data_IF_300248548143
#
_entry.id   IF_300248548143
#
_cell.length_a   1.000
_cell.length_b   1.000
_cell.length_c   1.000
_cell.angle_alpha   90.00
_cell.angle_beta   90.00
_cell.angle_gamma   90.00
#
_symmetry.space_group_name_H-M   'P 1'
#
loop_
_entity.id
_entity.type
_entity.pdbx_description
1 polymer ?
#
# COMPACT_ATOMS: atom_id res chain seq x y z
N UNK A 1 5.67 -35.94 -49.44
CA UNK A 1 5.80 -36.06 -48.32
C UNK A 1 6.01 -35.12 -47.13
N UNK A 2 7.14 -34.61 -46.97
CA UNK A 2 7.88 -33.95 -46.16
C UNK A 2 6.97 -32.62 -45.80
N UNK A 3 6.09 -32.34 -46.57
CA UNK A 3 5.43 -30.55 -46.45
C UNK A 3 4.06 -31.20 -45.43
N UNK A 4 3.58 -32.25 -45.90
CA UNK A 4 2.23 -32.20 -45.21
C UNK A 4 2.78 -32.83 -44.08
N UNK A 5 3.43 -33.83 -43.52
CA UNK A 5 3.85 -34.29 -42.57
C UNK A 5 4.19 -32.79 -41.44
N UNK A 6 4.61 -31.57 -41.97
CA UNK A 6 5.05 -30.57 -41.17
C UNK A 6 3.82 -29.70 -40.99
N UNK A 7 2.97 -29.78 -41.90
CA UNK A 7 1.72 -29.10 -41.85
C UNK A 7 0.72 -29.71 -40.51
N UNK A 8 0.87 -30.74 -40.59
CA UNK A 8 -0.03 -31.91 -39.61
C UNK A 8 0.70 -31.80 -37.95
N UNK A 9 1.83 -31.67 -38.43
CA UNK A 9 2.77 -31.64 -36.93
C UNK A 9 2.76 -30.27 -36.69
N UNK A 10 2.59 -28.78 -37.10
CA UNK A 10 2.13 -27.65 -36.70
C UNK A 10 0.30 -27.71 -36.45
N UNK A 11 -0.54 -27.93 -36.95
CA UNK A 11 -1.91 -27.73 -37.09
C UNK A 11 -1.93 -28.69 -35.35
N UNK A 12 -1.33 -29.37 -35.06
CA UNK A 12 -1.31 -30.00 -33.98
C UNK A 12 -0.88 -29.80 -32.49
N UNK A 13 0.27 -28.94 -33.07
CA UNK A 13 0.80 -28.02 -31.53
C UNK A 13 0.11 -27.03 -31.55
N UNK A 14 -0.85 -26.20 -32.75
CA UNK A 14 -1.17 -24.82 -32.55
C UNK A 14 -2.86 -25.16 -32.11
N UNK A 15 -3.24 -26.57 -31.92
CA UNK A 15 -4.59 -26.96 -31.34
C UNK A 15 -4.46 -27.77 -30.10
N UNK A 16 -2.82 -27.56 -29.71
CA UNK A 16 -3.16 -28.16 -28.18
C UNK A 16 -3.91 -27.35 -27.22
N UNK A 17 -5.26 -27.80 -26.65
CA UNK A 17 -5.52 -26.68 -25.30
C UNK A 17 -4.17 -26.67 -24.38
N UNK A 18 -4.35 -25.17 -23.76
CA UNK A 18 -3.17 -25.46 -22.67
C UNK A 18 -3.93 -25.82 -22.00
N UNK A 19 -2.52 -27.24 -21.17
CA UNK A 19 -3.06 -27.84 -20.57
C UNK A 19 -3.30 -27.73 -19.19
N UNK A 20 -3.74 -27.93 -18.62
CA UNK A 20 -4.88 -27.71 -17.85
C UNK A 20 -3.68 -28.28 -16.36
N UNK A 21 -3.03 -28.91 -16.26
CA UNK A 21 -1.73 -28.92 -15.48
C UNK A 21 -0.70 -27.70 -15.50
N UNK A 22 -0.55 -27.40 -16.52
CA UNK A 22 0.50 -26.04 -16.69
C UNK A 22 -0.38 -25.13 -15.94
N UNK A 23 -1.94 -24.94 -16.03
CA UNK A 23 -2.67 -23.59 -15.93
C UNK A 23 -2.34 -23.94 -14.17
N UNK A 24 -3.20 -25.00 -13.80
CA UNK A 24 -2.64 -25.42 -12.19
C UNK A 24 -1.50 -24.94 -12.41
N UNK A 25 -0.33 -25.44 -12.43
CA UNK A 25 0.86 -25.08 -12.07
C UNK A 25 0.99 -23.52 -11.91
N UNK A 26 0.68 -23.00 -12.95
CA UNK A 26 1.02 -21.04 -13.40
C UNK A 26 0.26 -20.41 -11.67
N UNK A 27 -1.18 -20.69 -11.65
CA UNK A 27 -1.75 -20.58 -10.38
C UNK A 27 -1.57 -20.67 -9.18
N UNK A 28 -0.78 -22.00 -9.06
CA UNK A 28 0.51 -22.01 -7.43
C UNK A 28 1.19 -21.44 -7.45
N UNK A 29 1.87 -21.25 -8.89
CA UNK A 29 3.39 -19.98 -8.70
C UNK A 29 2.65 -18.34 -8.07
N UNK A 30 1.25 -18.23 -8.72
CA UNK A 30 0.55 -16.93 -8.63
C UNK A 30 0.56 -16.92 -7.48
N UNK A 31 -0.61 -17.57 -6.80
CA UNK A 31 -0.86 -18.02 -5.21
C UNK A 31 0.36 -18.14 -4.65
N UNK A 32 1.42 -18.39 -4.62
CA UNK A 32 2.40 -18.30 -4.11
C UNK A 32 2.95 -17.06 -3.84
N UNK A 33 2.90 -16.39 -5.02
CA UNK A 33 3.87 -14.78 -4.97
C UNK A 33 2.82 -13.90 -4.32
N UNK A 34 1.66 -14.08 -4.56
CA UNK A 34 0.45 -13.29 -3.86
C UNK A 34 0.94 -13.46 -2.48
N UNK A 35 0.53 -14.63 -2.12
CA UNK A 35 0.60 -14.97 -0.56
C UNK A 35 1.71 -14.35 0.34
N UNK A 36 3.16 -14.80 -0.31
CA UNK A 36 4.00 -13.50 -0.04
C UNK A 36 3.82 -11.90 0.40
N UNK A 37 3.31 -11.50 -0.48
CA UNK A 37 3.01 -10.42 -0.53
C UNK A 37 2.40 -9.91 0.87
N UNK A 38 1.22 -10.48 0.14
CA UNK A 38 -0.07 -10.63 1.74
C UNK A 38 0.38 -10.70 3.25
N UNK A 39 1.75 -11.63 3.52
CA UNK A 39 2.36 -12.07 4.12
C UNK A 39 2.93 -10.64 4.62
N UNK A 40 3.92 -10.14 3.75
CA UNK A 40 4.64 -8.80 4.04
C UNK A 40 3.38 -7.70 4.49
N UNK A 41 2.32 -7.21 3.48
CA UNK A 41 1.53 -6.60 3.85
C UNK A 41 0.86 -6.52 5.35
N UNK A 42 0.50 -8.16 5.60
CA UNK A 42 -0.36 -7.85 7.33
C UNK A 42 1.07 -7.64 7.97
N UNK A 43 1.95 -8.17 7.82
CA UNK A 43 3.04 -7.63 8.99
C UNK A 43 3.48 -5.39 8.84
N UNK A 44 3.33 -5.35 8.23
CA UNK A 44 3.09 -3.77 7.75
C UNK A 44 2.02 -3.23 8.59
N UNK A 45 0.62 -3.79 7.88
CA UNK A 45 -0.48 -3.07 8.45
C UNK A 45 -0.56 -3.40 9.88
N UNK A 46 -0.19 -4.73 10.62
CA UNK A 46 0.41 -4.76 12.23
C UNK A 46 1.08 -3.86 12.70
N UNK A 47 1.88 -3.75 12.23
CA UNK A 47 3.10 -2.79 12.72
C UNK A 47 1.89 -1.16 12.55
N UNK A 48 1.71 -1.03 11.65
CA UNK A 48 1.28 0.69 11.91
C UNK A 48 0.15 0.66 12.76
N UNK A 49 -0.53 -0.48 12.56
CA UNK A 49 -1.89 -0.66 13.98
C UNK A 49 -1.85 -0.57 15.01
N UNK A 50 -0.84 -1.65 15.59
CA UNK A 50 -0.08 -1.14 17.08
C UNK A 50 0.59 0.16 17.11
N UNK A 51 1.27 0.68 16.45
CA UNK A 51 2.15 2.32 16.59
C UNK A 51 1.12 2.93 16.77
N UNK A 52 -0.09 3.34 16.16
CA UNK A 52 -0.98 4.15 15.88
C UNK A 52 -1.96 3.85 17.10
N UNK A 53 -2.31 2.51 17.49
CA UNK A 53 -3.05 2.31 18.74
C UNK A 53 -2.21 2.89 19.88
N UNK A 54 -0.85 2.23 20.30
CA UNK A 54 0.18 3.21 21.41
C UNK A 54 0.47 4.62 21.12
N UNK A 55 0.43 5.39 20.17
CA UNK A 55 0.18 6.87 19.85
C UNK A 55 -0.77 7.59 20.06
N UNK A 56 -2.12 7.03 20.08
CA UNK A 56 -3.39 7.31 20.69
C UNK A 56 -3.88 7.94 22.19
N UNK A 57 -2.96 7.56 22.99
CA UNK A 57 -3.01 8.11 24.79
C UNK A 57 -2.45 8.77 24.66
N UNK A 58 -0.73 8.78 24.06
CA UNK A 58 0.00 9.91 24.33
C UNK A 58 -0.05 11.00 23.84
N UNK A 59 -0.59 11.24 22.34
CA UNK A 59 -1.33 12.34 22.09
C UNK A 59 -2.61 12.97 22.98
N UNK A 60 -3.41 11.97 23.35
CA UNK A 60 -4.28 12.54 24.62
C UNK A 60 -3.93 12.78 25.84
N UNK A 61 -2.50 12.08 25.88
CA UNK A 61 -2.16 12.97 27.28
C UNK A 61 -1.42 14.40 26.91
N UNK A 62 -1.24 14.19 25.83
CA UNK A 62 0.22 15.91 25.41
C UNK A 62 -1.11 16.84 25.17
N UNK A 63 -2.52 16.22 24.38
CA UNK A 63 -3.59 17.17 24.48
C UNK A 63 -4.32 18.14 25.78
N UNK A 64 -4.10 17.58 26.53
CA UNK A 64 -4.58 18.22 27.89
C UNK A 64 -3.39 19.08 28.09
N UNK A 65 -2.29 19.11 28.12
CA UNK A 65 -0.74 19.66 28.59
C UNK A 65 -0.79 20.91 27.55
N UNK A 66 -1.47 21.13 26.47
CA UNK A 66 -0.79 21.71 25.03
C UNK A 66 -0.18 23.17 25.88
N UNK A 67 0.25 23.40 25.19
CA UNK A 67 1.29 24.52 25.45
C UNK A 67 0.05 26.17 24.12
N UNK A 68 -0.27 25.51 23.30
CA UNK A 68 -0.94 26.70 22.23
C UNK A 68 -2.26 26.01 21.48
N UNK A 69 -2.80 26.64 20.99
CA UNK A 69 -3.84 26.18 20.32
C UNK A 69 -3.56 25.61 18.51
N UNK A 70 -2.01 25.82 18.47
CA UNK A 70 -1.09 25.30 17.42
C UNK A 70 -0.87 24.22 17.56
N UNK A 71 -0.37 23.90 18.65
CA UNK A 71 0.18 22.53 19.12
C UNK A 71 -1.26 21.33 19.64
N UNK A 72 -2.41 22.03 19.91
CA UNK A 72 -3.73 21.58 20.42
C UNK A 72 -4.24 21.00 18.61
N UNK A 73 -4.08 21.52 17.30
CA UNK A 73 -4.86 21.02 16.37
C UNK A 73 -4.16 20.15 15.88
N UNK A 74 -2.74 20.17 16.10
CA UNK A 74 -1.81 19.24 15.60
C UNK A 74 -1.66 18.23 16.31
N UNK A 75 -2.39 17.71 17.44
CA UNK A 75 -2.82 16.85 18.18
C UNK A 75 -3.91 16.25 17.86
N UNK A 76 -5.18 17.05 17.24
CA UNK A 76 -6.10 16.55 17.09
C UNK A 76 -5.62 15.39 15.68
N UNK A 77 -4.98 16.44 14.55
CA UNK A 77 -4.56 15.51 13.33
C UNK A 77 -4.11 14.62 13.18
N UNK A 78 -3.26 14.28 14.55
CA UNK A 78 -1.93 13.41 14.83
C UNK A 78 -2.99 11.95 15.08
N UNK A 79 -4.22 12.23 16.01
CA UNK A 79 -5.26 11.37 16.56
C UNK A 79 -6.05 10.93 15.36
N UNK A 80 -6.40 11.75 14.49
CA UNK A 80 -7.18 11.46 13.39
C UNK A 80 -6.24 10.77 12.18
N UNK A 81 -4.93 11.18 11.98
CA UNK A 81 -3.99 10.30 11.11
C UNK A 81 -4.07 9.18 11.54
N UNK A 82 -3.62 8.62 12.84
CA UNK A 82 -3.67 7.67 13.61
C UNK A 82 -4.94 6.56 13.26
N UNK A 83 -6.18 7.01 13.39
CA UNK A 83 -7.28 6.49 12.86
C UNK A 83 -7.73 6.46 11.48
N UNK A 84 -7.53 6.97 11.03
CA UNK A 84 -7.34 7.50 9.17
C UNK A 84 -6.36 5.93 8.68
N UNK A 85 -5.17 5.79 8.97
CA UNK A 85 -4.44 5.01 8.20
C UNK A 85 -4.86 3.43 8.40
N UNK A 86 -4.97 3.25 9.44
CA UNK A 86 -5.51 1.54 9.73
C UNK A 86 -6.86 1.44 8.79
N UNK A 87 -8.06 2.74 9.21
CA UNK A 87 -9.09 2.42 8.44
C UNK A 87 -8.98 2.27 6.64
N UNK A 88 -8.15 3.11 6.44
CA UNK A 88 -7.51 3.40 4.56
C UNK A 88 -7.23 1.61 4.47
N UNK A 89 -6.19 1.27 5.38
CA UNK A 89 -5.86 -0.02 4.84
C UNK A 89 -6.55 -1.11 4.94
N UNK A 90 -7.52 -0.79 5.50
CA UNK A 90 -8.50 -2.38 6.20
C UNK A 90 -9.77 -1.82 4.78
N UNK A 91 -9.77 -0.67 4.39
CA UNK A 91 -10.87 -0.48 3.31
C UNK A 91 -10.03 -0.85 2.01
N UNK A 92 -8.86 -1.06 1.65
CA UNK A 92 -8.28 -1.24 0.26
C UNK A 92 -7.97 -3.07 0.37
N UNK A 93 -8.62 -3.78 1.57
CA UNK A 93 -8.60 -4.80 1.44
C UNK A 93 -10.09 -5.40 1.32
N UNK A 94 -10.79 -4.98 1.22
CA UNK A 94 -12.41 -5.21 1.35
C UNK A 94 -12.57 -5.28 -0.42
N UNK A 95 -12.80 -6.17 -1.25
CA UNK A 95 -12.97 -6.46 -1.77
C UNK A 95 -14.45 -7.45 -2.19
N UNK A 96 -15.61 -6.90 -2.53
CA UNK A 96 -16.80 -6.98 -2.28
C UNK A 96 -17.13 -7.97 -3.75
N UNK A 97 -17.30 -9.39 -3.85
CA UNK A 97 -17.51 -10.09 -4.54
C UNK A 97 -18.52 -11.64 -4.52
N UNK A 98 -19.28 -11.89 -5.45
CA UNK A 98 -20.19 -12.46 -5.37
C UNK A 98 -19.20 -14.08 -5.82
N UNK A 99 -19.33 -15.07 -4.64
CA UNK A 99 -18.77 -16.22 -4.88
C UNK A 99 -18.95 -17.03 -6.26
N UNK A 100 -18.24 -17.05 -7.11
CA UNK A 100 -18.66 -18.25 -8.26
C UNK A 100 -17.55 -18.96 -8.86
N UNK A 101 -17.67 -20.02 -8.58
CA UNK A 101 -16.43 -20.94 -8.77
C UNK A 101 -15.87 -21.29 -10.28
N UNK A 102 -15.73 -19.57 -10.87
CA UNK A 102 -15.22 -20.24 -12.24
C UNK A 102 -13.30 -19.90 -11.70
N UNK A 103 -12.30 -20.32 -12.35
CA UNK A 103 -11.25 -19.74 -12.48
C UNK A 103 -10.71 -18.11 -13.10
N UNK A 104 -11.69 -17.67 -14.32
CA UNK A 104 -12.05 -16.72 -14.75
C UNK A 104 -12.03 -15.69 -13.02
N UNK A 105 -13.50 -15.84 -12.54
CA UNK A 105 -13.76 -15.40 -11.21
C UNK A 105 -12.46 -15.01 -10.49
N UNK A 106 -11.96 -16.02 -10.23
CA UNK A 106 -10.44 -16.10 -9.19
C UNK A 106 -9.96 -14.87 -9.71
N UNK A 107 -9.06 -14.95 -11.04
CA UNK A 107 -8.52 -13.89 -11.52
C UNK A 107 -8.65 -12.83 -11.56
N UNK A 108 -9.93 -12.45 -11.88
CA UNK A 108 -10.41 -10.61 -11.75
C UNK A 108 -10.50 -10.70 -10.00
N UNK A 109 -10.90 -11.44 -9.32
CA UNK A 109 -10.97 -10.70 -8.23
C UNK A 109 -9.85 -10.51 -7.66
N UNK A 110 -8.49 -11.50 -8.11
CA UNK A 110 -7.08 -11.23 -7.88
C UNK A 110 -6.37 -9.69 -8.49
N UNK A 111 -7.17 -9.73 -9.75
CA UNK A 111 -6.65 -8.44 -10.33
C UNK A 111 -6.89 -7.00 -9.86
N UNK A 112 -8.16 -7.17 -9.25
CA UNK A 112 -8.83 -5.72 -8.91
C UNK A 112 -8.40 -5.59 -7.16
N UNK A 113 -7.52 -6.61 -6.18
CA UNK A 113 -7.04 -6.44 -4.76
C UNK A 113 -5.64 -6.37 -5.33
N UNK A 114 -4.72 -6.34 -6.60
CA UNK A 114 -3.31 -5.94 -6.80
C UNK A 114 -3.79 -4.67 -7.63
N UNK A 115 -4.39 -4.19 -7.97
CA UNK A 115 -5.42 -2.71 -8.56
C UNK A 115 -5.07 -2.01 -7.38
N UNK A 116 -5.85 -1.76 -6.36
CA UNK A 116 -6.15 -1.50 -5.20
C UNK A 116 -5.33 -1.13 -4.70
N UNK A 117 -4.10 -2.23 -4.25
CA UNK A 117 -2.91 -2.29 -3.42
C UNK A 117 -2.32 -1.26 -3.73
N UNK A 118 -1.75 -1.14 -5.74
CA UNK A 118 -0.66 -0.53 -6.08
C UNK A 118 -1.50 0.76 -6.15
N UNK A 119 -2.67 1.44 -6.05
CA UNK A 119 -2.82 3.04 -6.34
C UNK A 119 -3.15 3.14 -4.92
N UNK A 120 -2.88 2.17 -3.82
CA UNK A 120 -2.70 2.54 -2.11
C UNK A 120 -1.08 3.20 -2.19
N UNK A 121 -0.35 2.34 -2.25
CA UNK A 121 1.28 2.69 -2.54
C UNK A 121 1.69 3.97 -3.17
N UNK A 122 0.80 4.05 -4.38
CA UNK A 122 1.42 5.09 -5.25
C UNK A 122 0.83 6.69 -4.68
N UNK A 123 -0.19 6.51 -4.10
CA UNK A 123 -1.14 7.63 -3.39
C UNK A 123 -0.46 7.52 -1.97
N UNK A 124 0.34 7.31 -1.31
CA UNK A 124 0.73 7.21 -0.11
C UNK A 124 1.46 8.44 0.71
N UNK A 125 1.90 9.25 -0.36
CA UNK A 125 2.22 10.71 0.05
C UNK A 125 1.44 11.44 0.14
N UNK A 126 0.05 11.54 -0.61
CA UNK A 126 -1.23 12.29 0.09
C UNK A 126 -1.78 11.72 1.20
N UNK A 127 -2.05 10.50 1.71
CA UNK A 127 -2.97 10.01 2.60
C UNK A 127 -1.98 9.48 3.84
N UNK A 128 -0.93 9.28 3.76
CA UNK A 128 -0.47 9.17 5.07
C UNK A 128 0.71 9.40 5.64
N UNK A 129 1.66 10.14 4.35
CA UNK A 129 3.15 10.91 4.80
C UNK A 129 2.80 12.97 4.82
N UNK A 130 1.70 13.22 4.21
CA UNK A 130 1.41 14.31 4.24
C UNK A 130 0.49 14.18 5.84
N UNK A 131 -0.39 13.83 6.08
CA UNK A 131 -1.27 13.98 7.00
C UNK A 131 -0.22 14.18 8.48
N UNK A 132 0.10 13.08 8.62
CA UNK A 132 1.47 13.03 9.44
C UNK A 132 2.70 14.37 9.44
N UNK A 133 3.19 14.60 8.49
CA UNK A 133 3.79 15.52 8.22
C UNK A 133 3.48 17.09 8.80
N UNK A 134 2.46 17.29 8.38
CA UNK A 134 1.57 18.46 8.45
C UNK A 134 1.34 18.51 10.53
N UNK A 135 0.86 17.04 10.86
CA UNK A 135 0.78 16.80 12.56
C UNK A 135 1.97 17.11 13.59
N UNK A 136 3.00 16.80 12.42
CA UNK A 136 4.36 17.02 13.66
C UNK A 136 4.65 18.04 13.56
N UNK A 137 4.29 19.38 12.47
CA UNK A 137 4.71 20.42 12.04
C UNK A 137 4.14 20.96 13.34
N UNK A 138 2.90 20.85 12.92
CA UNK A 138 1.99 21.72 13.72
C UNK A 138 1.97 21.35 15.24
N UNK A 139 2.37 20.45 16.26
CA UNK A 139 2.88 20.18 17.24
C UNK A 139 4.45 20.67 17.31
N UNK A 140 4.69 19.94 17.02
CA UNK A 140 6.39 20.82 17.22
C UNK A 140 6.43 22.15 17.41
N UNK A 141 6.45 23.20 16.24
CA UNK A 141 6.26 24.52 16.16
C UNK A 141 5.20 25.06 16.86
N UNK A 142 4.12 24.46 17.27
CA UNK A 142 3.04 24.90 17.99
C UNK A 142 3.83 25.16 19.67
N UNK A 143 4.78 23.62 19.84
CA UNK A 143 5.40 23.51 21.34
C UNK A 143 6.29 24.62 21.23
N UNK A 144 6.85 25.31 20.51
CA UNK A 144 8.07 26.24 20.60
C UNK A 144 7.50 27.91 20.43
N UNK A 145 5.98 28.41 20.53
CA UNK A 145 5.94 29.27 20.20
C UNK A 145 6.49 30.25 21.57
N UNK A 146 6.43 31.69 20.97
CA UNK A 146 7.03 32.59 21.79
C UNK A 146 5.36 33.69 22.37
N UNK A 147 5.94 34.33 23.40
CA UNK A 147 4.46 35.24 24.20
C UNK A 147 3.84 35.72 22.72
N UNK A 148 3.91 36.08 21.82
CA UNK A 148 3.01 36.70 20.64
C UNK A 148 2.79 35.81 19.81
N UNK A 149 2.54 34.47 20.02
CA UNK A 149 2.29 33.24 19.47
C UNK A 149 2.89 32.97 18.22
N UNK A 150 4.44 33.32 17.83
CA UNK A 150 5.02 32.89 16.72
C UNK A 150 6.04 31.75 17.23
N UNK A 151 6.21 31.28 16.36
CA UNK A 151 6.59 29.39 16.26
C UNK A 151 8.30 30.01 15.86
N UNK A 152 9.38 29.38 16.74
CA UNK A 152 10.56 29.42 17.34
C UNK A 152 11.15 28.58 16.35
N UNK A 153 12.14 28.87 15.29
CA UNK A 153 12.69 27.60 14.53
C UNK A 153 13.92 27.35 15.35
N UNK A 154 14.25 26.74 16.36
CA UNK A 154 15.11 26.37 16.27
C UNK A 154 16.22 25.50 15.86
N UNK A 155 17.35 25.26 15.97
CA UNK A 155 18.69 24.57 15.03
C UNK A 155 18.61 23.12 15.50
N UNK A 156 17.78 22.79 16.78
CA UNK A 156 17.47 21.31 16.51
C UNK A 156 16.27 20.73 15.76
N UNK A 157 14.92 21.59 15.97
CA UNK A 157 13.83 21.54 14.70
C UNK A 157 13.80 21.46 13.84
N UNK A 158 15.07 22.40 12.77
CA UNK A 158 15.50 22.35 11.42
C UNK A 158 16.52 20.91 11.62
N UNK A 159 17.04 20.98 12.28
CA UNK A 159 17.51 19.18 12.09
C UNK A 159 16.57 17.87 12.18
N UNK A 160 15.81 18.27 13.01
CA UNK A 160 14.38 17.34 13.18
C UNK A 160 13.88 16.86 11.78
N UNK A 161 13.45 18.65 11.22
CA UNK A 161 12.76 18.38 10.15
C UNK A 161 13.13 18.00 9.04
N UNK A 162 14.56 18.39 8.67
CA UNK A 162 15.48 17.92 7.82
C UNK A 162 15.40 16.12 8.06
N UNK A 163 15.61 15.45 9.22
CA UNK A 163 15.24 14.24 9.38
C UNK A 163 14.55 13.50 8.89
N UNK A 164 12.90 14.61 9.18
CA UNK A 164 11.76 14.08 8.67
C UNK A 164 11.61 14.03 7.36
N UNK A 165 11.59 14.86 6.72
CA UNK A 165 12.06 15.34 5.11
C UNK A 165 12.48 14.12 4.67
N UNK A 166 13.69 13.39 5.28
CA UNK A 166 14.91 12.55 4.43
C UNK A 166 13.72 11.22 4.48
N UNK A 167 13.56 10.73 6.00
CA UNK A 167 13.18 9.63 5.67
C UNK A 167 11.48 9.29 5.32
N UNK A 168 10.71 10.67 5.17
CA UNK A 168 9.18 10.59 4.26
C UNK A 168 9.95 10.09 2.53
N UNK A 169 10.90 11.11 2.71
CA UNK A 169 11.44 10.43 1.20
C UNK A 169 10.97 9.22 0.88
N UNK A 170 12.35 8.68 1.83
CA UNK A 170 12.50 7.22 1.48
C UNK A 170 11.66 6.17 1.70
N UNK A 171 10.62 6.65 2.60
CA UNK A 171 8.79 5.94 2.66
C UNK A 171 8.23 5.69 1.21
N UNK A 172 8.46 6.93 1.32
CA UNK A 172 7.59 7.24 -0.54
C UNK A 172 8.55 6.60 -1.54
N UNK A 173 9.69 6.90 -1.63
CA UNK A 173 10.59 5.64 -2.89
C UNK A 173 10.14 4.47 -2.77
N UNK A 174 10.47 4.20 -1.28
CA UNK A 174 10.19 2.57 -1.14
C UNK A 174 8.78 2.06 -1.64
N UNK A 175 7.71 2.80 -0.90
CA UNK A 175 6.13 2.48 -1.53
C UNK A 175 6.68 2.50 -3.12
N UNK A 176 6.68 3.54 -3.89
CA UNK A 176 6.52 3.65 -5.15
C UNK A 176 7.43 2.62 -5.65
N UNK A 177 8.38 2.10 -5.26
CA UNK A 177 9.40 1.00 -5.81
C UNK A 177 8.77 -0.28 -5.31
N UNK A 178 8.07 -0.67 -4.62
CA UNK A 178 7.26 -1.39 -4.14
C UNK A 178 5.94 -1.69 -5.04
N UNK A 179 5.08 -0.60 -5.68
CA UNK A 179 4.49 -0.61 -6.79
C UNK A 179 4.41 -1.11 -8.40
N UNK A 180 5.81 -0.64 -8.41
CA UNK A 180 6.53 -0.77 -9.59
C UNK A 180 7.36 -1.87 -9.62
N UNK A 181 7.84 -2.60 -8.83
CA UNK A 181 9.21 -3.43 -9.00
C UNK A 181 7.86 -4.82 -8.53
N UNK A 182 6.98 -5.25 -7.76
CA UNK A 182 6.21 -6.22 -7.25
C UNK A 182 4.78 -5.94 -7.77
N UNK A 183 3.85 -5.09 -7.90
CA UNK A 183 2.70 -5.02 -8.31
C UNK A 183 2.28 -4.94 -9.34
N UNK A 184 3.01 -4.27 -10.29
CA UNK A 184 3.10 -4.22 -11.50
C UNK A 184 3.02 -5.22 -12.38
N UNK A 185 5.03 -6.43 -11.83
CA UNK A 185 4.65 -7.51 -13.09
C UNK A 185 3.27 -8.56 -12.47
N UNK A 186 3.05 -9.05 -11.83
CA UNK A 186 2.07 -9.05 -10.89
C UNK A 186 0.31 -9.14 -11.77
N UNK A 187 0.46 -7.74 -11.57
CA UNK A 187 -0.86 -7.49 -12.72
C UNK A 187 -0.55 -7.95 -13.85
N UNK A 188 0.36 -7.46 -14.37
CA UNK A 188 0.82 -7.83 -15.85
C UNK A 188 0.40 -9.11 -16.63
N UNK A 189 0.50 -10.05 -15.61
CA UNK A 189 0.43 -11.75 -15.39
C UNK A 189 -0.72 -12.03 -15.43
N UNK A 190 -1.40 -11.33 -14.01
CA UNK A 190 -3.02 -11.84 -14.34
C UNK A 190 -3.68 -11.46 -15.51
N UNK A 191 -3.03 -9.99 -15.98
CA UNK A 191 -4.18 -9.61 -17.15
C UNK A 191 -3.77 -10.57 -18.29
N UNK A 192 -2.71 -10.87 -18.23
CA UNK A 192 -2.20 -12.03 -19.73
C UNK A 192 -2.91 -13.19 -19.49
N UNK A 193 -2.71 -13.82 -18.08
CA UNK A 193 -3.83 -15.12 -18.22
C UNK A 193 -5.62 -14.86 -18.51
N UNK A 194 -6.03 -13.72 -18.16
CA UNK A 194 -7.40 -13.33 -18.20
C UNK A 194 -7.67 -13.53 -19.79
N UNK A 195 -6.61 -13.04 -20.45
CA UNK A 195 -6.48 -13.13 -22.06
C UNK A 195 -6.47 -14.39 -22.57
N UNK A 196 -5.92 -15.12 -22.17
CA UNK A 196 -6.06 -16.72 -22.48
C UNK A 196 -7.69 -17.29 -22.66
N UNK A 197 -7.70 -17.29 -21.42
CA UNK A 197 -8.70 -18.05 -20.81
C UNK A 197 -10.83 -16.75 -21.81
N UNK A 198 -10.63 -15.77 -21.56
CA UNK A 198 -11.33 -15.43 -22.97
C UNK A 198 -11.39 -15.35 -24.08
#
# INVERSE_FOLDING_TARGET
>A
MMLDDLKAGWDSEMKKPVKHEQLATVLEILQRETCKLDKSIKRRDILEVSIALLLIPVWGWKLVYSVSLMQSVGLWVAILACLFIPYKLIKAKKVNVQKNDSILSFLLIEKVKLENQKKLLESVALWYILPLMVAIILITAGATVDSLGIPQLTLQLKIYYSFCALLSVGVYLLNKRAAKKRFKPLLDKVNYRIKEIK
#
